data_IF_650439103570
#
_entry.id   IF_650439103570
#
_cell.length_a   1.000
_cell.length_b   1.000
_cell.length_c   1.000
_cell.angle_alpha   90.00
_cell.angle_beta   90.00
_cell.angle_gamma   90.00
#
_symmetry.space_group_name_H-M   'P 1'
#
loop_
_entity.id
_entity.type
_entity.pdbx_description
1 polymer ?
#
# COMPACT_ATOMS: atom_id res chain seq x y z
N UNK A 1 -4.11 12.25 0.77
CA UNK A 1 -5.03 10.51 0.86
C UNK A 1 -3.39 9.50 1.14
N UNK A 2 -2.10 9.98 0.54
CA UNK A 2 -1.09 9.42 0.46
C UNK A 2 -0.26 8.64 1.67
N UNK A 3 -0.44 9.67 2.96
CA UNK A 3 -0.31 9.54 4.19
C UNK A 3 -1.40 8.03 4.68
N UNK A 4 -2.59 8.42 4.46
CA UNK A 4 -3.51 7.14 4.81
C UNK A 4 -3.26 6.03 4.63
N UNK A 5 -2.71 5.87 3.17
CA UNK A 5 -2.48 4.10 2.65
C UNK A 5 -1.02 3.64 3.68
N UNK A 6 -0.16 4.86 4.07
CA UNK A 6 0.93 4.49 4.57
C UNK A 6 0.98 4.35 6.29
N UNK A 7 -0.01 5.25 6.68
CA UNK A 7 -0.79 4.61 8.42
C UNK A 7 -1.82 3.54 8.21
N UNK A 8 -2.17 3.19 7.40
CA UNK A 8 -3.01 2.01 7.07
C UNK A 8 -2.23 0.58 7.04
N UNK A 9 -0.88 0.72 6.24
CA UNK A 9 -0.10 -0.25 6.39
C UNK A 9 1.35 -0.31 7.35
N UNK A 10 1.70 0.54 8.25
CA UNK A 10 2.19 0.72 9.19
C UNK A 10 0.96 0.18 10.53
N UNK A 11 -0.08 0.50 10.42
CA UNK A 11 -0.98 0.26 11.76
C UNK A 11 -1.21 -1.92 11.17
N UNK A 12 -1.46 -2.02 10.44
CA UNK A 12 -1.29 -3.24 10.04
C UNK A 12 -0.25 -3.98 10.80
N UNK A 13 1.22 -3.55 10.55
CA UNK A 13 2.29 -4.17 10.82
C UNK A 13 2.16 -4.06 12.60
N UNK A 14 1.79 -3.12 13.28
CA UNK A 14 1.52 -3.04 14.36
C UNK A 14 0.64 -4.21 15.14
N UNK A 15 -0.59 -4.81 14.39
CA UNK A 15 -1.86 -5.38 14.87
C UNK A 15 -0.94 -6.80 14.40
N UNK A 16 0.39 -7.31 13.19
CA UNK A 16 0.53 -8.45 13.00
C UNK A 16 1.70 -8.80 14.45
N UNK A 17 1.98 -7.84 14.97
CA UNK A 17 2.98 -8.07 16.35
C UNK A 17 1.92 -8.73 17.38
N UNK A 18 0.83 -7.80 17.59
CA UNK A 18 0.01 -8.46 18.03
C UNK A 18 -0.50 -9.48 17.94
N UNK A 19 -0.90 -10.17 16.92
CA UNK A 19 -1.36 -11.23 16.57
C UNK A 19 -0.22 -12.54 16.60
N UNK A 20 1.00 -12.21 16.97
CA UNK A 20 2.04 -13.00 16.96
C UNK A 20 2.56 -13.49 18.48
N UNK A 21 2.04 -12.11 19.47
CA UNK A 21 2.33 -12.02 20.30
C UNK A 21 1.52 -12.74 21.50
N UNK A 22 0.08 -12.81 21.22
CA UNK A 22 -0.90 -13.25 21.15
C UNK A 22 -1.49 -14.94 20.69
N UNK A 23 -0.77 -15.44 19.96
CA UNK A 23 -0.68 -16.66 19.37
C UNK A 23 -1.98 -16.98 18.35
N UNK A 24 -2.71 -15.70 18.02
CA UNK A 24 -4.17 -15.86 17.06
C UNK A 24 -4.32 -16.07 15.97
N UNK A 25 -2.80 -16.75 15.30
CA UNK A 25 -2.72 -16.55 13.90
C UNK A 25 -3.75 -16.47 12.76
N UNK A 26 -4.52 -15.28 13.26
CA UNK A 26 -5.25 -14.16 12.00
C UNK A 26 -4.28 -13.67 10.86
N UNK A 27 -3.09 -13.20 11.17
CA UNK A 27 -2.41 -12.82 10.05
C UNK A 27 -0.97 -13.33 9.86
N UNK A 28 -1.02 -14.88 9.39
CA UNK A 28 0.10 -15.78 8.64
C UNK A 28 0.64 -14.65 7.63
N UNK A 29 1.55 -15.04 7.42
CA UNK A 29 2.59 -14.02 6.76
C UNK A 29 1.74 -13.94 5.06
N UNK A 30 1.52 -14.88 4.41
CA UNK A 30 0.38 -14.72 3.60
C UNK A 30 -0.40 -13.70 3.18
N UNK A 31 -1.06 -13.65 4.65
CA UNK A 31 -2.34 -12.90 4.61
C UNK A 31 -2.02 -11.39 4.67
N UNK A 32 -0.72 -11.15 5.60
CA UNK A 32 0.19 -9.98 5.78
C UNK A 32 0.51 -9.15 4.23
N UNK A 33 1.17 -10.34 3.79
CA UNK A 33 1.83 -9.67 2.49
C UNK A 33 0.71 -9.72 1.26
N UNK A 34 0.04 -10.37 1.12
CA UNK A 34 -1.52 -10.19 0.43
C UNK A 34 -2.44 -8.32 0.90
N UNK A 35 -2.43 -8.45 2.09
CA UNK A 35 -2.85 -7.37 2.66
C UNK A 35 -2.12 -6.16 2.72
N UNK A 36 -0.67 -6.27 2.48
CA UNK A 36 0.57 -4.89 2.15
C UNK A 36 0.49 -4.71 0.13
N UNK A 37 0.14 -5.94 -0.47
CA UNK A 37 0.45 -5.63 -1.71
C UNK A 37 -0.94 -4.99 -2.03
N UNK A 38 -2.16 -5.30 -1.72
CA UNK A 38 -3.08 -4.72 -1.99
C UNK A 38 -3.59 -3.07 -2.00
N UNK A 39 -2.81 -3.15 -0.36
CA UNK A 39 -2.40 -1.48 -0.01
C UNK A 39 -1.49 -0.57 -0.82
N UNK A 40 -0.64 -1.49 -0.75
CA UNK A 40 0.55 -0.46 -2.13
C UNK A 40 0.16 -0.23 -3.56
N UNK A 41 -0.14 -1.21 -3.80
CA UNK A 41 -0.58 -1.46 -4.96
C UNK A 41 -1.98 -0.35 -5.26
N UNK A 42 -3.13 -0.06 -4.48
CA UNK A 42 -3.89 1.45 -4.26
C UNK A 42 -3.33 2.48 -4.22
N UNK A 43 -2.24 2.84 -3.71
CA UNK A 43 -1.28 3.80 -3.84
C UNK A 43 -0.48 3.99 -5.05
N UNK A 44 -0.27 2.83 -5.40
CA UNK A 44 0.25 3.15 -7.04
C UNK A 44 -0.60 3.40 -7.88
N UNK A 45 -1.67 2.98 -8.04
CA UNK A 45 -2.86 3.34 -8.81
C UNK A 45 -3.42 4.78 -8.59
N UNK A 46 -3.41 5.01 -7.37
CA UNK A 46 -3.85 6.55 -6.59
C UNK A 46 -2.73 7.47 -7.14
N UNK A 47 -1.41 7.58 -7.11
CA UNK A 47 -0.18 7.93 -7.86
C UNK A 47 -0.39 8.17 -9.30
N UNK A 48 -0.69 7.39 -9.35
CA UNK A 48 -0.91 7.33 -11.34
C UNK A 48 -1.94 8.21 -11.84
N UNK A 49 -2.84 8.71 -10.76
CA UNK A 49 -4.14 9.50 -11.00
C UNK A 49 -5.39 8.18 -11.67
N UNK A 50 -5.05 7.20 -11.49
CA UNK A 50 -6.34 6.05 -11.90
C UNK A 50 -7.35 5.96 -10.74
N UNK A 51 -7.43 6.17 -9.51
CA UNK A 51 -8.06 6.14 -8.65
C UNK A 51 -7.95 8.08 -8.01
N UNK A 52 -9.02 8.02 -7.98
CA UNK A 52 -9.47 9.82 -7.54
C UNK A 52 -10.48 9.95 -6.26
N UNK A 53 -10.21 10.29 -5.24
CA UNK A 53 -11.58 10.60 -4.04
C UNK A 53 -12.02 11.81 -4.00
N UNK A 54 -13.40 11.73 -3.71
CA UNK A 54 -14.22 13.05 -4.02
C UNK A 54 -13.84 14.16 -3.70
N UNK A 55 -12.73 14.43 -2.96
CA UNK A 55 -12.11 15.70 -2.37
C UNK A 55 -10.81 16.14 -2.92
N UNK A 56 -10.41 15.28 -4.00
CA UNK A 56 -9.50 15.59 -4.87
C UNK A 56 -9.68 16.34 -5.50
N UNK A 57 -8.90 17.17 -6.14
CA UNK A 57 -9.27 18.03 -7.72
C UNK A 57 -8.47 17.37 -9.00
N UNK A 58 -8.94 17.53 -10.35
CA UNK A 58 -8.78 16.37 -11.24
C UNK A 58 -7.32 16.87 -11.82
N UNK A 59 -6.46 15.90 -12.22
CA UNK A 59 -5.33 16.05 -12.25
C UNK A 59 -5.22 16.02 -14.13
N UNK A 60 -4.95 16.76 -14.50
CA UNK A 60 -4.69 18.00 -15.91
C UNK A 60 -3.19 16.64 -16.04
N UNK A 61 -2.34 16.58 -15.75
CA UNK A 61 -1.12 16.28 -15.96
C UNK A 61 -0.26 15.71 -14.66
N UNK A 62 0.27 14.29 -15.07
CA UNK A 62 1.29 13.79 -14.02
C UNK A 62 2.60 14.46 -13.93
N UNK A 63 3.02 14.60 -12.63
CA UNK A 63 3.89 15.29 -12.38
C UNK A 63 5.12 14.41 -12.67
N UNK A 64 6.43 14.77 -12.81
CA UNK A 64 7.24 13.67 -12.93
C UNK A 64 7.77 12.92 -11.40
N UNK A 65 7.83 13.72 -10.64
CA UNK A 65 7.76 13.20 -9.35
C UNK A 65 6.63 12.51 -8.52
N UNK A 66 5.64 12.59 -9.16
CA UNK A 66 4.41 11.81 -8.50
C UNK A 66 4.95 10.24 -9.65
N UNK A 67 5.27 10.32 -10.58
CA UNK A 67 5.32 9.42 -11.89
C UNK A 67 6.50 8.65 -11.06
N UNK A 68 7.91 8.88 -10.64
CA UNK A 68 9.14 8.24 -10.06
C UNK A 68 8.37 7.47 -8.85
N UNK A 69 7.60 8.19 -7.28
CA UNK A 69 7.45 7.68 -6.44
C UNK A 69 6.23 6.84 -6.78
N UNK A 70 5.46 6.86 -7.90
CA UNK A 70 4.18 5.96 -8.82
C UNK A 70 5.16 4.28 -8.61
N UNK A 71 6.54 4.46 -9.63
CA UNK A 71 7.24 3.37 -9.85
C UNK A 71 8.17 3.02 -9.22
N UNK A 72 8.37 3.35 -7.78
CA UNK A 72 8.97 3.06 -6.55
C UNK A 72 8.20 2.04 -5.69
N UNK A 73 6.86 2.63 -5.36
CA UNK A 73 5.50 2.25 -5.03
C UNK A 73 5.13 0.93 -5.94
N UNK A 74 5.11 0.75 -7.17
CA UNK A 74 4.72 -0.31 -7.72
C UNK A 74 6.05 -1.67 -8.05
N UNK A 75 7.00 -0.97 -7.91
CA UNK A 75 8.56 -1.93 -7.99
C UNK A 75 8.22 -2.81 -6.51
N UNK A 76 8.10 -1.76 -5.24
CA UNK A 76 7.77 -2.43 -4.02
C UNK A 76 6.76 -3.51 -3.96
N UNK A 77 5.84 -3.17 -4.52
CA UNK A 77 4.68 -4.29 -4.43
C UNK A 77 5.20 -5.32 -5.48
N UNK A 78 5.96 -5.57 -6.64
CA UNK A 78 5.84 -6.79 -7.64
C UNK A 78 7.10 -7.26 -6.74
N UNK A 79 8.20 -6.61 -5.73
CA UNK A 79 9.02 -7.23 -5.13
C UNK A 79 8.40 -8.24 -3.92
N UNK A 80 7.43 -7.53 -4.03
CA UNK A 80 6.63 -8.38 -2.18
C UNK A 80 6.17 -9.54 -3.04
N UNK A 81 5.22 -9.96 -3.87
CA UNK A 81 5.06 -11.10 -4.67
C UNK A 81 5.61 -12.31 -4.47
N UNK A 82 6.99 -12.33 -4.55
CA UNK A 82 7.78 -13.91 -4.35
C UNK A 82 7.80 -14.03 -2.74
N UNK A 83 7.58 -12.94 -1.87
CA UNK A 83 7.56 -13.25 -0.46
C UNK A 83 6.44 -13.63 -0.15
N UNK A 84 5.18 -14.02 -1.00
CA UNK A 84 3.96 -14.82 -0.95
C UNK A 84 4.58 -16.21 -0.34
#
# INVERSE_FOLDING_TARGET
VVLGFLELALALKFLSNVDLAYHWNWLDREVFLALWIAIFGMLGLYLIGKIRFAHDSPLQHLSVTRTILAVTVFAFVVYMVPGM
#
